data_IF_740912145510
#
_entry.id   IF_740912145510
#
_cell.length_a   1.000
_cell.length_b   1.000
_cell.length_c   1.000
_cell.angle_alpha   90.00
_cell.angle_beta   90.00
_cell.angle_gamma   90.00
#
_symmetry.space_group_name_H-M   'P 1'
#
loop_
_entity.id
_entity.type
_entity.pdbx_description
1 polymer ?
#
# COMPACT_ATOMS: atom_id res chain seq x y z
N UNK A 1 8.84 46.57 28.74
CA UNK A 1 9.11 44.79 29.40
C UNK A 1 8.97 43.74 28.44
N UNK A 2 9.16 43.10 28.16
CA UNK A 2 9.25 42.03 26.99
C UNK A 2 7.47 41.02 27.68
N UNK A 3 7.38 40.38 26.53
CA UNK A 3 7.37 38.79 25.29
C UNK A 3 6.73 38.93 24.44
N UNK A 4 7.01 39.06 23.12
CA UNK A 4 6.85 38.01 21.80
C UNK A 4 6.56 36.66 22.86
N UNK A 5 5.83 36.09 22.32
CA UNK A 5 5.17 35.36 22.19
C UNK A 5 4.37 34.63 21.09
N UNK A 6 5.44 34.44 20.08
CA UNK A 6 5.18 33.82 19.03
C UNK A 6 3.91 32.44 18.56
N UNK A 7 3.17 32.58 18.39
CA UNK A 7 2.68 31.24 18.53
C UNK A 7 2.63 30.44 16.94
N UNK A 8 4.54 29.60 16.99
CA UNK A 8 4.69 28.93 15.94
C UNK A 8 4.01 28.18 16.24
N UNK A 9 2.43 27.98 15.73
CA UNK A 9 1.65 26.33 15.69
C UNK A 9 2.69 26.31 14.10
N UNK A 10 3.56 25.39 14.54
CA UNK A 10 4.67 24.64 13.00
C UNK A 10 3.33 24.36 12.30
N UNK A 11 2.94 24.40 11.47
CA UNK A 11 2.13 23.56 9.96
C UNK A 11 3.66 22.68 9.93
N UNK A 12 3.27 21.45 10.31
CA UNK A 12 3.60 20.33 9.93
C UNK A 12 2.88 20.12 8.84
N UNK A 13 3.19 20.19 7.66
CA UNK A 13 2.96 19.92 6.41
C UNK A 13 3.82 18.85 6.40
N UNK A 14 3.15 17.84 6.62
CA UNK A 14 3.61 16.15 6.17
C UNK A 14 3.15 16.27 4.62
N UNK A 15 4.26 16.32 3.81
CA UNK A 15 4.59 16.21 2.59
C UNK A 15 4.13 14.84 2.68
N UNK A 16 3.33 14.75 1.86
CA UNK A 16 2.15 13.63 1.67
C UNK A 16 3.10 13.87 -0.05
N UNK A 17 4.41 12.96 0.09
CA UNK A 17 5.15 12.89 -1.20
C UNK A 17 5.16 12.05 -2.14
N UNK A 18 4.26 12.21 -3.24
CA UNK A 18 3.90 12.25 -5.01
C UNK A 18 3.73 10.49 -4.17
N UNK A 19 2.53 9.99 -4.95
CA UNK A 19 2.13 8.79 -5.73
C UNK A 19 2.91 8.89 -6.75
N UNK A 20 3.71 8.13 -7.28
CA UNK A 20 4.23 7.66 -9.01
C UNK A 20 3.13 7.83 -9.73
N UNK A 21 3.12 8.87 -11.13
CA UNK A 21 3.06 7.78 -12.22
C UNK A 21 3.64 7.22 -12.67
N UNK A 22 3.36 5.93 -12.51
CA UNK A 22 4.39 4.72 -12.88
C UNK A 22 3.81 2.91 -12.86
N UNK A 23 3.76 2.37 -13.57
CA UNK A 23 3.91 0.96 -13.64
C UNK A 23 4.94 0.23 -12.87
N UNK A 24 5.14 -0.37 -11.94
CA UNK A 24 6.02 -0.56 -10.45
C UNK A 24 6.49 -1.82 -10.08
N UNK A 25 6.87 -2.34 -10.10
CA UNK A 25 6.95 -4.07 -9.55
C UNK A 25 7.22 -3.61 -7.91
N UNK A 26 6.44 -4.20 -7.22
CA UNK A 26 6.56 -4.03 -5.47
C UNK A 26 6.96 -5.14 -4.95
N UNK A 27 8.37 -5.30 -4.36
CA UNK A 27 9.11 -6.12 -3.72
C UNK A 27 8.98 -6.04 -2.03
N UNK A 28 8.65 -6.84 -1.20
CA UNK A 28 9.23 -7.05 0.16
C UNK A 28 10.44 -6.78 0.12
N UNK A 29 11.07 -5.62 0.94
CA UNK A 29 12.59 -6.09 1.56
C UNK A 29 12.97 -7.67 1.99
N UNK A 30 12.43 -7.93 2.97
CA UNK A 30 12.81 -9.65 3.28
C UNK A 30 12.72 -10.68 2.83
N UNK A 31 12.39 -10.67 1.34
CA UNK A 31 13.08 -11.56 0.32
C UNK A 31 12.68 -11.60 -1.02
N UNK A 32 12.44 -10.87 -1.76
CA UNK A 32 12.69 -10.82 -3.26
C UNK A 32 11.06 -11.03 -3.35
N UNK A 33 9.39 -11.39 -2.56
CA UNK A 33 8.90 -11.72 -2.87
C UNK A 33 7.62 -10.44 -3.37
N UNK A 34 6.83 -10.01 -4.35
CA UNK A 34 6.39 -9.32 -5.17
C UNK A 34 4.90 -9.68 -4.80
N UNK A 35 4.38 -8.06 -4.49
CA UNK A 35 3.15 -8.13 -4.48
C UNK A 35 1.79 -9.16 -5.87
N UNK A 36 1.10 -9.79 -5.25
CA UNK A 36 0.63 -10.14 -6.73
C UNK A 36 -1.48 -10.81 -6.46
N UNK A 37 -2.49 -10.92 -6.93
CA UNK A 37 -2.93 -11.28 -6.74
C UNK A 37 -3.01 -12.90 -6.58
N UNK A 38 -4.27 -13.29 -6.01
CA UNK A 38 -4.63 -14.54 -6.11
C UNK A 38 -5.22 -14.98 -7.75
N UNK A 39 -5.22 -15.58 -8.17
CA UNK A 39 -5.40 -16.14 -9.92
C UNK A 39 -7.00 -15.81 -9.76
N UNK A 40 -7.55 -16.62 -8.84
CA UNK A 40 -8.90 -17.01 -8.54
C UNK A 40 -9.61 -16.41 -7.73
N UNK A 41 -9.12 -16.03 -6.15
CA UNK A 41 -10.04 -15.78 -5.30
C UNK A 41 -9.66 -14.02 -4.80
N UNK A 42 -8.82 -13.52 -6.36
CA UNK A 42 -8.73 -11.36 -6.23
C UNK A 42 -8.37 -11.65 -5.06
N UNK A 43 -7.72 -12.56 -3.74
CA UNK A 43 -6.99 -11.98 -2.50
C UNK A 43 -5.73 -11.43 -2.92
N UNK A 44 -5.14 -10.22 -2.45
CA UNK A 44 -3.55 -10.18 -2.46
C UNK A 44 -2.80 -10.76 -1.35
N UNK A 45 -1.45 -11.26 -2.10
CA UNK A 45 -0.57 -12.37 -1.91
C UNK A 45 0.95 -11.40 -2.28
N UNK A 46 1.47 -12.23 -1.76
CA UNK A 46 3.25 -12.08 -1.87
C UNK A 46 3.68 -13.37 -2.42
N UNK A 47 4.08 -13.24 -3.67
CA UNK A 47 4.63 -14.69 -4.45
C UNK A 47 5.72 -14.21 -4.79
N UNK A 48 6.75 -15.19 -5.90
CA UNK A 48 8.38 -15.00 -6.36
C UNK A 48 7.89 -14.37 -7.52
N UNK A 49 6.66 -14.42 -8.57
CA UNK A 49 6.05 -13.99 -9.31
C UNK A 49 5.97 -12.55 -9.19
N UNK A 50 6.57 -11.40 -10.46
CA UNK A 50 6.02 -9.98 -10.59
C UNK A 50 5.21 -9.98 -11.54
N UNK A 51 3.95 -9.01 -11.22
CA UNK A 51 3.50 -8.18 -12.03
C UNK A 51 3.61 -6.66 -11.96
N UNK A 52 3.36 -5.98 -12.90
CA UNK A 52 3.87 -4.58 -12.71
C UNK A 52 2.43 -3.87 -12.42
N UNK A 53 2.54 -3.27 -11.37
CA UNK A 53 1.18 -2.50 -10.93
C UNK A 53 1.41 -0.84 -11.13
N UNK A 54 0.26 -0.40 -10.98
CA UNK A 54 -0.25 0.90 -11.64
C UNK A 54 -0.70 1.66 -10.12
N UNK A 55 0.09 2.44 -9.96
CA UNK A 55 0.24 3.71 -8.90
C UNK A 55 -0.51 4.82 -9.11
N UNK A 56 -1.65 5.07 -8.83
CA UNK A 56 -2.42 6.31 -9.37
C UNK A 56 -1.99 7.58 -8.08
N UNK A 57 -2.33 9.01 -8.75
CA UNK A 57 -1.63 10.33 -8.06
C UNK A 57 -3.10 9.82 -6.85
N UNK A 58 -3.87 9.26 -6.67
CA UNK A 58 -5.57 9.28 -5.94
C UNK A 58 -4.87 8.39 -4.83
N UNK A 59 -3.53 7.49 -4.87
CA UNK A 59 -2.97 6.44 -3.57
C UNK A 59 -3.79 5.43 -4.50
N UNK A 60 -4.35 5.20 -5.31
CA UNK A 60 -5.01 3.89 -5.83
C UNK A 60 -3.38 2.70 -6.21
N UNK A 61 -3.79 1.57 -5.62
CA UNK A 61 -2.63 0.17 -6.49
C UNK A 61 -3.18 -0.37 -6.90
N UNK A 62 -3.16 -1.04 -8.13
CA UNK A 62 -3.55 -1.84 -8.84
C UNK A 62 -2.72 -2.23 -10.43
N UNK A 63 -3.43 -3.11 -11.09
CA UNK A 63 -3.06 -3.94 -12.27
C UNK A 63 -4.58 -4.21 -13.36
N UNK A 64 -4.31 -3.79 -14.89
CA UNK A 64 -5.07 -4.24 -15.78
C UNK A 64 -7.17 -4.02 -15.02
N UNK A 65 -7.40 -2.56 -15.01
CA UNK A 65 -8.96 -2.63 -14.44
C UNK A 65 -9.09 -3.26 -13.12
N UNK A 66 -8.20 -3.49 -12.28
CA UNK A 66 -8.03 -4.22 -11.01
C UNK A 66 -7.60 -2.65 -9.87
N UNK A 67 -7.93 -2.55 -8.88
CA UNK A 67 -7.50 -2.10 -7.86
C UNK A 67 -7.76 -2.56 -6.02
N UNK A 68 -6.55 -2.32 -5.38
CA UNK A 68 -6.48 -2.84 -3.96
C UNK A 68 -7.29 -1.94 -3.18
N UNK A 69 -7.66 -2.74 -2.49
CA UNK A 69 -8.96 -2.36 -1.12
C UNK A 69 -8.68 -3.55 0.20
N UNK A 70 -8.52 -2.68 1.00
CA UNK A 70 -8.64 -3.46 2.23
C UNK A 70 -10.12 -3.56 2.87
N UNK A 71 -10.32 -4.36 4.05
CA UNK A 71 -11.72 -4.37 4.56
C UNK A 71 -11.59 -4.32 6.45
N UNK A 72 -12.51 -3.87 6.97
CA UNK A 72 -12.11 -4.00 8.19
C UNK A 72 -11.94 -5.20 9.25
N UNK A 73 -11.85 -6.66 8.44
CA UNK A 73 -11.17 -7.57 9.05
C UNK A 73 -9.90 -7.57 8.60
N UNK A 74 -9.38 -6.90 8.37
CA UNK A 74 -7.49 -7.08 7.72
C UNK A 74 -7.49 -7.82 6.43
N UNK A 75 -8.37 -7.94 6.06
CA UNK A 75 -7.88 -8.73 4.64
C UNK A 75 -8.06 -7.35 3.24
N UNK A 76 -7.15 -8.29 1.99
CA UNK A 76 -7.03 -6.98 1.04
C UNK A 76 -7.41 -7.61 -0.03
N UNK A 77 -8.01 -7.05 -0.84
CA UNK A 77 -8.80 -8.14 -2.00
C UNK A 77 -8.57 -6.99 -3.22
N UNK A 78 -8.44 -7.48 -4.40
CA UNK A 78 -8.42 -6.71 -5.69
C UNK A 78 -9.55 -6.81 -6.36
N UNK A 79 -10.41 -5.44 -6.85
CA UNK A 79 -11.64 -5.42 -7.31
C UNK A 79 -11.82 -4.71 -8.44
N UNK A 80 -12.44 -4.89 -9.84
CA UNK A 80 -12.64 -3.60 -10.14
C UNK A 80 -12.63 -2.18 -9.79
N UNK A 81 -11.84 -1.42 -10.60
CA UNK A 81 -11.39 -0.42 -10.41
C UNK A 81 -12.44 0.60 -10.59
N UNK A 82 -13.67 0.28 -11.65
CA UNK A 82 -14.17 1.16 -12.09
C UNK A 82 -15.64 1.05 -11.18
N UNK A 83 -16.00 0.13 -10.73
CA UNK A 83 -16.87 -0.09 -9.78
C UNK A 83 -16.76 1.17 -8.73
N UNK A 84 -18.77 1.54 -8.51
CA UNK A 84 -18.36 2.93 -7.48
C UNK A 84 -18.47 2.17 -6.40
N UNK A 85 -18.45 1.02 -5.96
CA UNK A 85 -18.36 0.60 -4.50
C UNK A 85 -16.71 0.74 -4.03
N UNK A 86 -15.69 0.58 -5.38
CA UNK A 86 -13.80 0.57 -4.76
C UNK A 86 -13.28 1.85 -5.20
N UNK A 87 -14.57 3.42 -4.89
CA UNK A 87 -13.55 4.58 -4.78
C UNK A 87 -13.83 4.91 -3.58
N UNK A 88 -14.14 3.74 -2.65
CA UNK A 88 -13.89 4.58 -0.97
C UNK A 88 -12.31 4.64 -1.04
N UNK A 89 -11.77 5.39 0.62
CA UNK A 89 -10.90 5.50 1.21
C UNK A 89 -9.98 3.91 1.78
N UNK A 90 -11.02 2.76 1.49
CA UNK A 90 -10.27 1.45 2.08
C UNK A 90 -9.63 1.21 0.29
N UNK A 91 -9.91 1.69 -0.63
CA UNK A 91 -9.09 1.27 -2.06
C UNK A 91 -7.96 1.87 -2.31
N UNK A 92 -7.36 3.04 -0.97
CA UNK A 92 -6.75 4.14 -1.53
C UNK A 92 -5.03 3.54 -0.12
N UNK A 93 -4.28 3.88 -0.81
CA UNK A 93 -2.57 3.77 0.06
C UNK A 93 -2.06 4.77 0.07
N UNK A 94 -1.54 5.24 1.01
CA UNK A 94 -0.61 6.16 1.28
C UNK A 94 0.78 5.27 1.59
N UNK A 95 1.88 5.67 0.21
CA UNK A 95 3.50 5.16 0.69
C UNK A 95 4.04 5.98 1.19
N UNK A 96 4.75 5.84 2.24
CA UNK A 96 5.75 6.64 3.45
C UNK A 96 7.55 6.35 2.58
N UNK A 97 7.76 6.89 2.02
CA UNK A 97 9.16 6.36 1.74
C UNK A 97 10.03 6.66 2.83
N UNK A 98 11.42 5.89 3.04
CA UNK A 98 12.23 5.66 4.56
C UNK A 98 13.70 5.14 3.36
N UNK A 99 14.19 5.89 3.10
CA UNK A 99 15.70 5.69 2.12
C UNK A 99 15.05 4.91 1.33
N UNK A 100 15.64 3.22 0.97
CA UNK A 100 15.36 3.16 -0.76
C UNK A 100 14.06 2.05 -0.39
N UNK A 101 13.68 2.10 0.55
CA UNK A 101 12.12 1.29 1.08
C UNK A 101 10.55 2.12 1.26
N UNK A 102 9.31 1.58 0.76
CA UNK A 102 8.12 2.17 1.18
C UNK A 102 7.16 1.20 2.24
N UNK A 103 6.57 2.24 3.14
CA UNK A 103 5.68 1.49 3.95
C UNK A 103 4.40 2.00 3.07
N UNK A 104 3.06 0.83 2.53
CA UNK A 104 2.26 0.94 2.34
C UNK A 104 1.15 0.81 3.38
N UNK A 105 0.29 2.43 3.57
CA UNK A 105 -0.42 2.61 4.67
C UNK A 105 -2.11 2.15 3.97
N UNK A 106 -3.19 1.79 4.56
CA UNK A 106 -4.44 2.10 4.03
C UNK A 106 -4.80 3.48 4.13
N UNK A 107 -5.74 4.18 3.62
CA UNK A 107 -6.08 5.29 4.00
C UNK A 107 -7.00 5.59 5.12
N UNK A 108 -8.17 4.82 4.64
CA UNK A 108 -9.38 4.39 5.92
C UNK A 108 -8.89 3.55 6.83
N UNK A 109 -7.89 2.73 7.09
CA UNK A 109 -7.76 1.90 8.07
C UNK A 109 -6.01 2.63 8.93
N UNK A 110 -6.31 3.96 9.29
CA UNK A 110 -4.86 4.49 10.00
C UNK A 110 -3.86 3.30 10.90
N UNK A 111 -2.48 3.58 10.68
CA UNK A 111 -1.52 2.82 11.35
C UNK A 111 -1.88 1.01 10.97
N UNK A 112 -2.63 0.60 9.93
CA UNK A 112 -2.54 -0.44 9.38
C UNK A 112 -1.87 -0.34 7.86
N UNK A 113 -0.76 -1.06 7.93
CA UNK A 113 -0.28 -1.53 6.68
C UNK A 113 -0.32 -2.70 6.18
N UNK A 114 -0.24 -2.76 4.79
CA UNK A 114 0.54 -3.74 3.93
C UNK A 114 1.87 -4.78 4.79
N UNK A 115 1.09 -5.92 5.43
CA UNK A 115 1.61 -6.88 5.93
C UNK A 115 2.07 -8.16 4.78
N UNK A 116 3.02 -9.10 5.45
CA UNK A 116 3.20 -10.43 4.91
C UNK A 116 3.33 -11.47 5.61
N UNK A 117 2.51 -12.64 5.64
CA UNK A 117 2.18 -13.30 6.95
C UNK A 117 2.43 -14.81 6.50
N UNK A 118 3.22 -15.36 7.34
CA UNK A 118 2.74 -17.11 7.55
C UNK A 118 3.68 -17.81 6.63
N UNK A 119 3.36 -19.76 6.94
CA UNK A 119 4.04 -20.25 5.69
C UNK A 119 3.56 -20.13 4.45
N UNK A 120 4.74 -20.44 3.54
CA UNK A 120 4.31 -20.62 1.94
C UNK A 120 2.82 -21.57 1.50
N UNK A 121 2.40 -21.21 1.28
CA UNK A 121 1.46 -22.27 0.53
C UNK A 121 1.60 -22.52 -1.03
N UNK A 122 1.52 -23.22 -1.72
CA UNK A 122 1.34 -23.40 -3.27
C UNK A 122 3.00 -21.81 -3.64
N UNK A 123 3.53 -21.70 -3.07
CA UNK A 123 4.76 -21.12 -3.96
C UNK A 123 4.55 -19.45 -2.99
N UNK A 124 2.84 -19.04 -2.34
CA UNK A 124 2.46 -17.38 -2.02
C UNK A 124 2.43 -17.56 -0.53
N UNK A 125 2.79 -16.20 0.06
CA UNK A 125 2.36 -15.92 1.19
C UNK A 125 0.84 -14.77 1.48
N UNK A 126 0.19 -15.00 2.62
CA UNK A 126 -0.88 -14.30 2.85
C UNK A 126 -0.95 -13.13 2.79
N UNK A 127 -1.70 -11.93 2.47
CA UNK A 127 -1.32 -10.60 3.44
C UNK A 127 -2.13 -10.24 3.61
N UNK A 128 -1.79 -9.23 4.92
CA UNK A 128 -3.45 -8.77 5.69
C UNK A 128 -2.97 -7.42 5.57
N UNK A 129 -3.49 -6.55 6.47
CA UNK A 129 -3.42 -5.06 7.17
C UNK A 129 -2.24 -5.97 8.55
N UNK A 130 -1.76 -5.07 8.98
CA UNK A 130 -1.00 -5.27 10.18
C UNK A 130 -0.17 -3.80 10.68
N UNK A 131 -0.28 -3.46 12.04
CA UNK A 131 0.22 -2.39 12.65
C UNK A 131 1.74 -2.29 12.46
N UNK A 132 2.55 -3.56 12.53
CA UNK A 132 3.66 -3.11 11.70
C UNK A 132 4.08 -3.63 10.31
N UNK A 133 4.73 -2.51 9.60
CA UNK A 133 4.64 -2.28 8.75
C UNK A 133 5.83 -3.18 7.94
N UNK A 134 5.54 -3.92 6.56
CA UNK A 134 6.84 -4.14 5.89
C UNK A 134 7.08 -3.48 5.34
N UNK A 135 8.06 -3.46 4.99
CA UNK A 135 8.74 -2.40 3.70
C UNK A 135 9.01 -2.59 2.59
N UNK A 136 9.00 -2.53 1.61
CA UNK A 136 8.67 -2.70 -0.08
C UNK A 136 9.39 -1.76 -0.77
N UNK A 137 10.14 -2.15 -2.05
CA UNK A 137 10.92 -2.12 -2.77
C UNK A 137 9.90 -1.55 -4.12
N UNK A 138 10.12 -0.28 -4.51
CA UNK A 138 9.77 0.08 -6.12
C UNK A 138 10.77 -0.19 -7.16
N UNK A 139 10.37 -0.96 -7.88
CA UNK A 139 10.80 -1.30 -9.05
C UNK A 139 9.87 -0.55 -10.27
N UNK A 140 9.90 0.77 -10.58
CA UNK A 140 9.52 1.50 -11.61
C UNK A 140 11.10 1.81 -12.54
#
# INVERSE_FOLDING_TARGET
MMKFSICFILISYFTFATAFKGTCHIYSAGGGRALNPHPTSWRLMASSASVPRVIDEDGKIGWSGGVMCAFGNGEIFVYDRNAQQNKGPNCKWNLKKSGAYYTIENQQYKGSYIGIYGQIVYGRKKTRLDSNPEHFQLKC
#
